data_IF_825366608024
#
_entry.id   IF_825366608024
#
_cell.length_a   1.000
_cell.length_b   1.000
_cell.length_c   1.000
_cell.angle_alpha   90.00
_cell.angle_beta   90.00
_cell.angle_gamma   90.00
#
_symmetry.space_group_name_H-M   'P 1'
#
loop_
_entity.id
_entity.type
_entity.pdbx_description
1 polymer ?
#
# COMPACT_ATOMS: atom_id res chain seq x y z
N UNK A 1 5.91 -5.04 22.96
CA UNK A 1 6.29 -3.91 22.25
C UNK A 1 7.72 -4.07 21.64
N UNK A 2 7.87 -4.07 20.13
CA UNK A 2 8.74 -4.49 19.55
C UNK A 2 8.66 -3.18 18.43
N UNK A 3 9.26 -2.60 18.83
CA UNK A 3 9.77 -1.30 17.99
C UNK A 3 11.60 -1.86 17.58
N UNK A 4 10.98 -2.32 16.18
CA UNK A 4 12.08 -3.08 15.24
C UNK A 4 12.42 -1.84 14.52
N UNK A 5 13.30 -0.91 14.85
CA UNK A 5 13.98 0.18 14.00
C UNK A 5 13.87 -0.16 13.04
N UNK A 6 13.18 1.12 11.42
CA UNK A 6 13.39 0.97 10.21
C UNK A 6 14.62 0.26 9.82
N UNK A 7 15.11 -0.49 9.24
CA UNK A 7 16.41 -0.91 8.66
C UNK A 7 17.01 0.17 7.74
N UNK A 8 18.25 0.66 7.60
CA UNK A 8 18.70 2.24 7.05
C UNK A 8 19.06 1.28 5.37
N UNK A 9 19.00 1.82 4.06
CA UNK A 9 18.95 1.75 2.86
C UNK A 9 20.30 1.07 2.90
N UNK A 10 21.42 1.69 3.14
CA UNK A 10 22.82 1.21 3.12
C UNK A 10 22.58 -0.17 3.16
N UNK A 11 22.23 -0.61 4.64
CA UNK A 11 22.16 -2.11 4.81
C UNK A 11 21.31 -2.89 3.91
N UNK A 12 20.75 -2.73 2.80
CA UNK A 12 19.57 -3.20 2.14
C UNK A 12 20.59 -3.33 0.85
N UNK A 13 20.79 -5.00 0.58
CA UNK A 13 21.59 -5.09 -0.95
C UNK A 13 20.71 -4.72 -1.66
N UNK A 14 21.08 -4.05 -2.95
CA UNK A 14 20.62 -3.40 -4.16
C UNK A 14 19.59 -5.49 -4.88
N UNK A 15 20.20 -6.44 -4.53
CA UNK A 15 19.27 -7.79 -4.93
C UNK A 15 18.24 -7.71 -4.48
N UNK A 16 18.22 -7.60 -3.29
CA UNK A 16 16.46 -7.65 -2.24
C UNK A 16 15.61 -6.76 -2.80
N UNK A 17 15.85 -5.58 -3.66
CA UNK A 17 15.01 -4.47 -4.34
C UNK A 17 14.59 -5.23 -6.01
N UNK A 18 15.19 -6.08 -6.36
CA UNK A 18 14.97 -7.21 -7.59
C UNK A 18 14.35 -8.13 -7.39
N UNK A 19 14.60 -8.84 -5.76
CA UNK A 19 13.80 -9.94 -5.58
C UNK A 19 12.40 -9.55 -5.24
N UNK A 20 12.07 -8.07 -4.77
CA UNK A 20 11.20 -7.93 -4.65
C UNK A 20 9.99 -7.47 -4.96
N UNK A 21 10.80 -6.95 -6.32
CA UNK A 21 9.92 -6.52 -7.77
C UNK A 21 9.68 -7.56 -8.17
N UNK A 22 10.98 -9.06 -8.40
CA UNK A 22 10.25 -10.36 -9.32
C UNK A 22 8.85 -11.04 -8.38
N UNK A 23 8.48 -11.09 -6.64
CA UNK A 23 8.23 -11.29 -6.10
C UNK A 23 6.37 -10.88 -6.04
N UNK A 24 6.38 -9.51 -6.76
CA UNK A 24 5.47 -8.74 -6.54
C UNK A 24 4.63 -8.81 -7.90
N UNK A 25 5.33 -9.46 -9.42
CA UNK A 25 5.07 -9.78 -10.45
C UNK A 25 3.33 -10.66 -10.52
N UNK A 26 3.47 -11.39 -10.00
CA UNK A 26 1.91 -12.45 -9.55
C UNK A 26 0.96 -11.79 -9.24
N UNK A 27 1.13 -10.89 -7.99
CA UNK A 27 0.11 -10.06 -7.52
C UNK A 27 -0.65 -9.09 -8.15
N UNK A 28 -1.90 -10.12 -8.52
CA UNK A 28 -2.92 -8.94 -9.33
C UNK A 28 -3.51 -8.03 -8.82
N UNK A 29 -3.46 -7.88 -7.43
CA UNK A 29 -3.83 -7.02 -6.99
C UNK A 29 -3.20 -5.74 -6.50
N UNK A 30 -1.86 -5.81 -7.06
CA UNK A 30 -0.91 -4.63 -6.94
C UNK A 30 -0.65 -4.45 -7.81
N UNK A 31 -0.57 -2.97 -8.69
CA UNK A 31 -0.56 -2.20 -9.92
C UNK A 31 1.42 -2.42 -9.87
N UNK A 32 1.70 -3.48 -11.13
CA UNK A 32 3.14 -3.24 -11.51
C UNK A 32 3.88 -2.28 -12.52
N UNK A 33 3.06 -1.14 -12.69
CA UNK A 33 3.89 -0.08 -13.01
C UNK A 33 4.32 0.80 -12.04
N UNK A 34 4.22 0.91 -10.56
CA UNK A 34 4.70 1.43 -9.62
C UNK A 34 5.83 0.20 -8.92
N UNK A 35 5.81 -0.92 -9.33
CA UNK A 35 6.87 -1.91 -8.98
C UNK A 35 8.50 -2.56 -8.90
N UNK A 36 8.85 -1.18 -10.27
CA UNK A 36 10.29 -1.51 -10.34
C UNK A 36 10.97 -1.53 -9.66
N UNK A 37 12.26 -2.21 -9.12
CA UNK A 37 13.22 -2.21 -7.83
C UNK A 37 13.31 -0.50 -7.99
N UNK A 38 13.70 0.22 -8.76
CA UNK A 38 14.16 1.53 -8.37
C UNK A 38 12.92 2.49 -7.98
N UNK A 39 11.83 1.91 -7.89
CA UNK A 39 10.57 3.07 -7.40
C UNK A 39 10.45 2.30 -5.99
N UNK A 40 10.09 0.84 -6.33
CA UNK A 40 10.15 0.48 -4.81
C UNK A 40 11.43 0.87 -3.51
N UNK A 41 12.83 1.12 -4.03
CA UNK A 41 13.97 1.84 -3.10
C UNK A 41 13.36 3.04 -3.17
N UNK A 42 12.99 3.96 -4.10
CA UNK A 42 12.72 5.37 -3.86
C UNK A 42 11.75 5.90 -3.27
N UNK A 43 10.52 4.88 -2.92
CA UNK A 43 9.61 5.11 -1.93
C UNK A 43 9.64 5.10 -0.60
N UNK A 44 10.52 3.85 -0.59
CA UNK A 44 11.30 3.73 0.56
C UNK A 44 12.24 4.88 1.09
N UNK A 45 12.93 5.46 0.32
CA UNK A 45 14.01 6.38 0.92
C UNK A 45 12.93 7.61 1.15
N UNK A 46 11.68 7.80 0.49
CA UNK A 46 11.04 9.11 0.41
C UNK A 46 10.18 8.96 2.08
N UNK A 47 10.68 8.06 2.76
CA UNK A 47 9.67 8.00 3.78
C UNK A 47 8.37 7.55 3.91
N UNK A 48 7.57 6.94 2.54
CA UNK A 48 6.74 6.28 2.70
C UNK A 48 6.22 4.90 2.20
N UNK A 49 7.12 3.54 2.51
CA UNK A 49 7.53 2.55 2.43
C UNK A 49 7.67 2.20 3.93
N UNK A 50 7.01 0.64 4.10
CA UNK A 50 7.83 -0.01 5.43
C UNK A 50 7.92 -1.37 4.69
N UNK A 51 9.11 -2.11 5.75
CA UNK A 51 9.45 -3.64 4.90
C UNK A 51 9.95 -4.50 6.32
N UNK A 52 10.04 -5.47 5.76
CA UNK A 52 10.34 -6.60 7.26
C UNK A 52 11.60 -7.33 6.33
N UNK A 53 12.95 -7.25 6.79
CA UNK A 53 14.15 -8.33 6.30
C UNK A 53 14.59 -9.06 7.17
N UNK A 54 14.19 -10.67 6.72
CA UNK A 54 15.24 -11.19 7.21
C UNK A 54 15.78 -12.53 6.33
N UNK A 55 17.10 -12.81 6.86
CA UNK A 55 18.08 -13.44 6.83
C UNK A 55 18.36 -12.72 4.86
N UNK A 56 18.56 -11.52 4.92
CA UNK A 56 18.96 -10.85 3.68
C UNK A 56 17.74 -10.64 2.47
N UNK A 57 16.70 -11.04 2.99
CA UNK A 57 15.49 -10.99 2.12
C UNK A 57 14.68 -10.20 2.67
N UNK A 58 13.49 -9.35 1.77
CA UNK A 58 12.27 -8.29 1.70
C UNK A 58 11.25 -9.64 1.79
N UNK A 59 11.00 -9.92 3.24
CA UNK A 59 9.32 -10.76 3.56
C UNK A 59 8.48 -10.16 3.57
N UNK A 60 8.57 -8.54 4.07
CA UNK A 60 7.19 -8.18 3.61
C UNK A 60 7.42 -6.82 2.87
N UNK A 61 6.66 -5.92 3.01
CA UNK A 61 6.98 -4.40 1.87
C UNK A 61 5.53 -4.06 1.87
N UNK A 62 5.03 -2.55 2.56
CA UNK A 62 4.11 -2.09 2.44
C UNK A 62 4.66 -0.55 2.04
N UNK A 63 4.15 -0.11 1.03
CA UNK A 63 3.93 1.56 0.54
C UNK A 63 3.11 2.22 0.42
N UNK A 64 2.98 3.87 0.79
CA UNK A 64 1.64 4.65 -0.19
C UNK A 64 2.63 5.24 -1.31
N UNK A 65 1.64 5.08 -2.38
CA UNK A 65 2.57 5.61 -3.31
C UNK A 65 1.95 7.41 -4.09
N UNK A 66 3.04 8.42 -4.22
CA UNK A 66 2.17 9.90 -4.16
C UNK A 66 1.83 9.26 -6.07
N UNK A 67 -0.01 9.57 -5.75
CA UNK A 67 -0.74 9.63 -6.75
C UNK A 67 -1.06 11.32 -7.57
N UNK A 68 -1.29 12.24 -6.76
CA UNK A 68 -1.32 13.67 -6.80
C UNK A 68 -0.76 14.65 -5.84
N UNK A 69 -0.34 15.66 -6.10
CA UNK A 69 -0.05 16.60 -4.87
C UNK A 69 -0.93 16.27 -3.51
N UNK A 70 -0.52 16.40 -2.79
CA UNK A 70 -0.95 16.00 -1.32
C UNK A 70 -1.94 14.51 -1.25
N UNK A 71 -1.77 14.21 -1.65
CA UNK A 71 -2.69 12.46 -1.63
C UNK A 71 -1.37 11.37 -2.15
N UNK A 72 -1.56 10.28 -1.25
CA UNK A 72 -1.27 9.46 -1.35
C UNK A 72 -2.13 7.97 -1.08
N UNK A 73 -1.75 6.99 -1.76
CA UNK A 73 -2.50 5.44 -2.02
C UNK A 73 -1.66 4.68 -1.37
N UNK A 74 -2.09 3.72 -0.58
CA UNK A 74 -1.43 2.46 0.02
C UNK A 74 -2.05 1.62 -0.67
N UNK A 75 -1.10 1.69 -1.66
CA UNK A 75 -1.22 0.41 -2.95
C UNK A 75 -0.24 -0.67 -2.95
N UNK A 76 0.67 -0.71 -2.14
CA UNK A 76 1.12 -2.12 -1.61
C UNK A 76 1.39 -2.57 -0.32
N UNK A 77 0.76 -3.36 -0.37
CA UNK A 77 0.69 -4.46 1.46
C UNK A 77 1.07 -5.95 0.80
N UNK A 78 1.85 -6.19 0.79
CA UNK A 78 2.41 -7.46 0.18
C UNK A 78 3.47 -8.05 1.69
N UNK A 79 3.20 -9.72 2.13
CA UNK A 79 4.02 -10.64 2.55
C UNK A 79 4.64 -11.47 1.83
N UNK A 80 5.70 -12.19 1.89
CA UNK A 80 5.90 -13.62 1.46
C UNK A 80 5.06 -14.52 1.22
N UNK A 81 4.26 -15.28 0.64
CA UNK A 81 3.29 -16.24 1.18
C UNK A 81 3.61 -17.39 1.75
N UNK A 82 4.48 -17.82 1.95
CA UNK A 82 5.03 -18.55 2.78
C UNK A 82 5.11 -18.03 4.25
N UNK A 83 5.10 -17.28 4.38
CA UNK A 83 5.53 -16.08 5.62
C UNK A 83 3.85 -15.34 6.00
N UNK A 84 3.12 -15.54 5.28
CA UNK A 84 1.21 -15.03 5.92
C UNK A 84 0.92 -15.90 7.05
N UNK A 85 0.23 -15.14 7.90
CA UNK A 85 -0.39 -15.94 8.79
C UNK A 85 0.69 -15.83 10.28
N UNK A 86 2.32 -15.26 9.97
CA UNK A 86 2.70 -15.37 10.97
C UNK A 86 2.95 -13.53 11.57
N UNK A 87 1.52 -12.92 11.40
CA UNK A 87 1.82 -11.53 11.81
C UNK A 87 2.88 -10.30 11.22
N UNK A 88 3.17 -10.62 10.27
CA UNK A 88 4.53 -9.75 9.64
C UNK A 88 3.55 -8.48 9.09
N UNK A 89 2.24 -8.79 8.12
CA UNK A 89 1.51 -8.06 7.91
C UNK A 89 1.03 -6.90 8.85
N UNK A 90 0.71 -7.02 9.80
CA UNK A 90 0.36 -6.23 11.46
C UNK A 90 1.28 -5.92 12.16
N UNK A 91 2.65 -6.17 11.86
CA UNK A 91 3.37 -5.50 12.37
C UNK A 91 4.16 -3.98 11.21
N UNK A 92 3.36 -4.35 10.05
CA UNK A 92 3.99 -4.12 8.95
C UNK A 92 3.02 -2.67 9.06
N UNK A 93 2.10 -3.12 9.20
CA UNK A 93 0.65 -1.60 9.09
C UNK A 93 1.04 -0.94 10.30
N UNK A 94 1.40 -1.31 11.64
CA UNK A 94 1.65 -0.70 12.63
C UNK A 94 2.69 0.29 12.46
N UNK A 95 3.84 -0.12 11.69
CA UNK A 95 5.08 0.79 11.03
C UNK A 95 4.35 1.72 10.46
N UNK A 96 3.48 1.36 9.50
CA UNK A 96 2.97 2.52 8.59
C UNK A 96 2.66 3.68 9.17
N UNK A 97 1.83 2.95 9.90
CA UNK A 97 0.78 4.11 10.51
C UNK A 97 1.72 4.88 11.46
N UNK A 98 2.57 5.00 12.10
CA UNK A 98 3.69 5.65 12.67
C UNK A 98 4.76 6.54 11.52
N UNK A 99 4.54 5.97 10.65
CA UNK A 99 5.50 7.04 9.61
C UNK A 99 4.52 8.15 8.88
N UNK A 100 3.12 7.40 8.48
CA UNK A 100 2.64 8.05 8.04
C UNK A 100 1.69 9.06 8.58
N UNK A 101 1.28 9.16 9.61
CA UNK A 101 0.94 10.11 10.92
C UNK A 101 1.40 11.49 10.77
N UNK A 102 2.94 11.35 10.30
CA UNK A 102 3.30 12.55 10.88
C UNK A 102 3.65 13.28 9.50
N UNK A 103 3.29 12.73 8.43
CA UNK A 103 3.11 13.74 6.98
C UNK A 103 1.81 14.13 6.73
N UNK A 104 2.17 15.40 6.45
CA UNK A 104 1.10 16.59 6.13
C UNK A 104 0.05 16.12 4.44
N UNK A 105 -0.38 14.80 4.33
CA UNK A 105 -0.62 14.83 3.48
C UNK A 105 -1.82 13.54 3.72
N UNK A 106 -2.92 13.64 2.53
CA UNK A 106 -4.03 12.38 2.89
C UNK A 106 -3.79 11.23 2.36
N UNK A 107 -3.70 10.32 3.31
CA UNK A 107 -3.53 9.01 2.51
C UNK A 107 -4.97 7.91 2.83
N UNK A 108 -4.72 7.61 1.49
CA UNK A 108 -6.30 6.69 1.33
C UNK A 108 -6.24 5.21 0.62
N UNK A 109 -6.49 4.41 0.63
CA UNK A 109 -6.31 3.10 -0.52
C UNK A 109 -8.07 2.35 -0.20
N UNK A 110 -7.84 1.99 -1.69
CA UNK A 110 -9.22 1.53 -2.39
C UNK A 110 -8.89 -0.15 -2.63
N UNK A 111 -9.82 -0.79 -1.80
CA UNK A 111 -9.57 -2.34 -2.07
C UNK A 111 -10.70 -3.06 -2.11
N UNK A 112 -10.77 -4.22 -2.71
CA UNK A 112 -11.84 -5.14 -2.07
C UNK A 112 -11.54 -6.15 -1.25
N UNK A 113 -10.41 -6.33 -0.70
CA UNK A 113 -9.91 -7.47 -0.09
C UNK A 113 -10.18 -7.00 1.58
N UNK A 114 -11.20 -8.25 2.06
CA UNK A 114 -11.32 -7.56 3.62
C UNK A 114 -10.43 -7.83 4.40
N UNK A 115 -9.28 -8.82 4.40
CA UNK A 115 -8.26 -8.61 5.25
C UNK A 115 -7.51 -7.47 4.98
N UNK A 116 -7.75 -6.77 3.94
CA UNK A 116 -6.85 -5.56 4.19
C UNK A 116 -7.91 -4.16 5.19
N UNK A 117 -8.82 -4.40 4.74
CA UNK A 117 -9.92 -3.25 5.32
C UNK A 117 -9.66 -3.74 6.26
N UNK A 118 -10.06 -5.09 7.50
CA UNK A 118 -9.60 -4.80 8.43
C UNK A 118 -8.37 -4.24 9.22
N UNK A 119 -7.08 -4.67 8.41
CA UNK A 119 -5.41 -4.25 8.90
C UNK A 119 -5.68 -3.02 8.25
N UNK A 120 -6.53 -2.13 7.45
CA UNK A 120 -6.20 -0.55 7.61
C UNK A 120 -7.20 0.15 9.00
N UNK A 121 -8.25 -0.37 9.14
CA UNK A 121 -8.56 0.03 10.52
C UNK A 121 -7.74 0.21 11.55
N UNK A 122 -6.71 -0.84 11.64
CA UNK A 122 -5.85 -0.65 12.45
C UNK A 122 -4.26 0.90 12.54
N UNK A 123 -4.75 1.25 11.37
CA UNK A 123 -3.70 2.22 10.75
C UNK A 123 -4.21 3.20 10.90
N UNK A 124 -5.35 3.72 11.58
CA UNK A 124 -6.82 4.28 11.66
C UNK A 124 -7.11 5.11 9.79
N UNK A 125 -7.29 4.13 9.30
CA UNK A 125 -7.73 4.34 7.79
C UNK A 125 -9.70 3.87 8.38
N UNK A 126 -10.30 5.17 7.89
CA UNK A 126 -11.44 4.72 8.26
C UNK A 126 -11.86 5.08 7.16
N UNK A 127 -13.37 4.01 7.06
CA UNK A 127 -14.44 3.70 5.56
C UNK A 127 -14.84 4.71 5.16
N UNK A 128 -15.23 5.22 3.83
CA UNK A 128 -15.82 6.44 3.25
C UNK A 128 -17.05 5.49 2.17
N UNK A 129 -17.93 6.17 2.17
CA UNK A 129 -18.61 6.10 1.52
C UNK A 129 -19.11 6.64 0.30
N UNK A 130 -18.15 8.05 0.87
CA UNK A 130 -18.32 9.72 -0.13
C UNK A 130 -17.04 9.13 -1.29
N UNK A 131 -17.25 8.87 -2.68
CA UNK A 131 -16.63 8.46 -3.36
C UNK A 131 -15.46 9.83 -3.97
N UNK A 132 -15.98 11.37 -3.64
CA UNK A 132 -15.79 12.54 -4.03
C UNK A 132 -15.04 13.26 -2.86
N UNK A 133 -15.21 12.64 -1.88
CA UNK A 133 -14.62 13.11 -1.12
C UNK A 133 -14.40 12.66 0.35
N UNK A 134 -13.47 12.32 1.37
CA UNK A 134 -11.93 13.80 0.75
C UNK A 134 -11.28 13.55 -0.06
N UNK A 135 -11.03 12.46 -0.87
CA UNK A 135 -10.37 12.24 -1.99
C UNK A 135 -11.34 12.02 -3.28
N UNK A 136 -10.52 12.68 -4.36
CA UNK A 136 -11.47 13.21 -6.04
C UNK A 136 -11.63 11.26 -6.38
N UNK A 137 -12.53 11.88 -7.28
CA UNK A 137 -12.62 10.50 -7.70
C UNK A 137 -12.33 9.62 -8.52
N UNK A 138 -11.02 10.77 -9.32
CA UNK A 138 -10.02 10.36 -10.70
C UNK A 138 -9.03 9.36 -10.03
N UNK A 139 -8.64 10.18 -8.74
CA UNK A 139 -7.41 9.41 -8.30
C UNK A 139 -8.22 8.14 -7.19
N UNK A 140 -9.23 7.63 -6.62
CA UNK A 140 -9.68 6.38 -6.34
C UNK A 140 -10.28 5.71 -7.88
N UNK A 141 -11.33 5.49 -7.97
CA UNK A 141 -11.91 4.78 -8.84
C UNK A 141 -11.53 5.29 -10.88
N UNK A 142 -10.67 6.63 -10.84
CA UNK A 142 -10.23 6.82 -12.28
C UNK A 142 -9.11 5.91 -12.69
N UNK A 143 -8.30 5.47 -11.57
CA UNK A 143 -7.05 4.52 -12.18
C UNK A 143 -7.52 3.20 -12.10
N UNK A 144 -8.59 2.91 -11.74
CA UNK A 144 -9.13 1.36 -11.72
C UNK A 144 -8.60 0.69 -13.17
N UNK A 145 -8.07 -0.62 -13.40
CA UNK A 145 -8.21 -0.75 -14.44
C UNK A 145 -9.22 -2.11 -14.58
N UNK A 146 -10.21 -2.59 -13.63
CA UNK A 146 -10.86 -3.56 -13.52
C UNK A 146 -11.83 -3.11 -15.19
N UNK A 147 -11.73 -1.94 -15.85
CA UNK A 147 -13.29 -1.36 -16.51
C UNK A 147 -12.25 -0.65 -17.41
N UNK A 148 -13.09 -0.25 -18.47
CA UNK A 148 -12.67 0.79 -19.12
C UNK A 148 -12.88 2.15 -18.90
N UNK A 149 -12.31 3.71 -18.77
CA UNK A 149 -12.32 4.16 -18.30
C UNK A 149 -13.82 5.20 -18.31
N UNK A 150 -14.96 5.07 -19.77
CA UNK A 150 -16.03 5.24 -20.11
C UNK A 150 -17.02 4.47 -18.91
N UNK A 151 -16.56 3.18 -18.93
CA UNK A 151 -17.41 2.24 -17.71
C UNK A 151 -17.68 2.46 -16.48
N UNK A 152 -16.33 3.44 -15.54
CA UNK A 152 -16.12 3.73 -14.39
C UNK A 152 -17.17 3.54 -13.67
N UNK A 153 -17.87 4.59 -14.20
CA UNK A 153 -18.93 5.76 -13.25
C UNK A 153 -20.56 4.61 -13.17
N UNK A 154 -20.31 4.01 -13.37
CA UNK A 154 -21.19 2.88 -13.72
C UNK A 154 -20.82 0.93 -13.08
N UNK A 155 -19.88 1.02 -12.46
CA UNK A 155 -18.80 0.15 -12.04
C UNK A 155 -19.90 -0.45 -10.76
N UNK A 156 -20.21 -1.68 -11.51
CA UNK A 156 -21.09 -2.63 -10.16
C UNK A 156 -20.97 -2.70 -8.62
N UNK A 157 -19.79 -2.87 -8.66
CA UNK A 157 -18.70 -3.25 -7.77
C UNK A 157 -18.45 -1.88 -6.80
N UNK A 158 -18.51 -0.83 -7.50
CA UNK A 158 -17.57 0.20 -6.54
C UNK A 158 -18.10 -0.03 -5.18
N UNK A 159 -20.02 -0.03 -4.98
CA UNK A 159 -20.50 0.69 -3.87
C UNK A 159 -20.80 -0.38 -3.11
N UNK A 160 -20.41 -1.95 -3.41
CA UNK A 160 -20.93 -3.26 -2.88
C UNK A 160 -19.21 -4.28 -2.67
N UNK A 161 -18.48 -3.95 -3.23
CA UNK A 161 -17.01 -4.68 -3.42
C UNK A 161 -16.19 -4.25 -2.82
N UNK A 162 -15.63 -2.82 -3.44
CA UNK A 162 -14.97 -1.76 -3.17
C UNK A 162 -14.76 -1.38 -2.01
N UNK A 163 -13.60 -0.73 -1.35
CA UNK A 163 -14.11 -0.11 -0.01
C UNK A 163 -12.93 0.82 -0.31
N UNK A 164 -13.23 2.39 -0.14
CA UNK A 164 -12.43 3.60 0.26
C UNK A 164 -12.05 3.38 1.60
N UNK A 165 -11.18 4.23 1.98
CA UNK A 165 -10.73 4.05 3.00
C UNK A 165 -9.92 5.38 3.01
N UNK A 166 -9.85 6.31 3.88
CA UNK A 166 -9.24 7.08 4.19
C UNK A 166 -8.49 7.34 5.71
N UNK A 167 -6.98 8.20 5.64
CA UNK A 167 -6.29 8.40 7.31
C UNK A 167 -6.76 9.39 7.64
N UNK A 168 -7.44 9.96 9.30
CA UNK A 168 -7.53 10.73 9.94
C UNK A 168 -6.26 10.91 10.64
#
# INVERSE_FOLDING_TARGET
MYNKMRPKIEDIPDQCWNELSQNLLPEKAILHTRTTPDQLKRVYLDGYAVLELRDEHIVGYFAAWPVADGFHEVGTAWVRPDLRGHGIGRALYVQMKHLLLTQDRIIFGVTTNPVSVHLGHMMNLVSHTNWSDPVPWDLTCGRCDKYADHEKHTCPIRDTECRLRVMK
#
